data_IF_341430116535
#
_entry.id   IF_341430116535
#
_cell.length_a   1.000
_cell.length_b   1.000
_cell.length_c   1.000
_cell.angle_alpha   90.00
_cell.angle_beta   90.00
_cell.angle_gamma   90.00
#
_symmetry.space_group_name_H-M   'P 1'
#
loop_
_entity.id
_entity.type
_entity.pdbx_description
1 polymer ?
#
# COMPACT_ATOMS: atom_id res chain seq x y z
N UNK A 1 -60.60 16.32 -10.30
CA UNK A 1 -59.57 15.35 -8.67
C UNK A 1 -58.51 14.38 -8.97
N UNK A 2 -57.34 14.92 -8.55
CA UNK A 2 -56.46 14.26 -8.30
C UNK A 2 -55.78 13.52 -9.38
N UNK A 3 -54.89 14.07 -9.95
CA UNK A 3 -53.46 13.14 -10.76
C UNK A 3 -52.78 13.93 -10.70
N UNK A 4 -52.25 14.55 -9.93
CA UNK A 4 -50.92 15.84 -9.83
C UNK A 4 -50.47 15.18 -8.35
N UNK A 5 -50.41 14.08 -7.79
CA UNK A 5 -49.82 13.55 -6.45
C UNK A 5 -48.63 12.30 -6.90
N UNK A 6 -48.30 11.98 -7.47
CA UNK A 6 -47.55 10.48 -7.90
C UNK A 6 -45.79 10.31 -8.64
N UNK A 7 -45.73 11.56 -8.90
CA UNK A 7 -44.51 11.56 -10.03
C UNK A 7 -43.29 11.97 -8.85
N UNK A 8 -43.38 12.30 -7.99
CA UNK A 8 -41.87 12.75 -6.75
C UNK A 8 -41.54 11.34 -5.88
N UNK A 9 -41.50 10.66 -6.04
CA UNK A 9 -41.32 9.72 -4.64
C UNK A 9 -40.27 8.30 -4.99
N UNK A 10 -39.46 8.51 -5.84
CA UNK A 10 -38.70 7.63 -6.74
C UNK A 10 -36.83 7.76 -7.13
N UNK A 11 -36.71 8.97 -6.18
CA UNK A 11 -35.44 9.09 -6.81
C UNK A 11 -34.28 9.54 -5.23
N UNK A 12 -34.41 8.34 -4.45
CA UNK A 12 -33.77 8.18 -3.11
C UNK A 12 -32.61 6.94 -3.54
N UNK A 13 -32.45 6.96 -4.81
CA UNK A 13 -31.17 5.48 -4.98
C UNK A 13 -29.77 5.59 -4.09
N UNK A 14 -29.83 5.85 -2.76
CA UNK A 14 -28.57 6.60 -2.35
C UNK A 14 -27.08 5.35 -2.94
N UNK A 15 -27.09 5.90 -3.83
CA UNK A 15 -25.26 5.06 -4.46
C UNK A 15 -24.57 4.38 -2.82
N UNK A 16 -24.45 3.75 -2.51
CA UNK A 16 -23.69 3.66 -1.65
C UNK A 16 -22.09 3.21 -2.41
N UNK A 17 -21.52 3.82 -2.12
CA UNK A 17 -19.94 3.54 -2.71
C UNK A 17 -19.64 2.72 -1.39
N UNK A 18 -19.27 1.46 -1.51
CA UNK A 18 -18.18 0.58 -0.14
C UNK A 18 -16.43 0.80 -1.16
N UNK A 19 -16.13 2.22 -0.52
CA UNK A 19 -14.53 2.28 -0.41
C UNK A 19 -13.90 0.53 0.07
N UNK A 20 -13.69 -0.40 -0.22
CA UNK A 20 -12.92 -1.12 0.47
C UNK A 20 -11.55 -0.39 0.46
N UNK A 21 -10.78 -0.51 2.20
CA UNK A 21 -9.50 -0.73 2.36
C UNK A 21 -9.09 -1.51 1.77
N UNK A 22 -7.77 -0.96 1.14
CA UNK A 22 -6.54 -1.29 0.56
C UNK A 22 -5.83 -2.71 1.46
N UNK A 23 -5.52 -3.90 1.14
CA UNK A 23 -5.37 -4.69 1.62
C UNK A 23 -3.57 -4.61 2.54
N UNK A 24 -3.70 -4.92 3.84
CA UNK A 24 -2.42 -4.44 4.49
C UNK A 24 -2.03 -6.08 5.25
N UNK A 25 -1.05 -6.12 5.14
CA UNK A 25 -0.90 -7.29 5.87
C UNK A 25 0.82 -6.72 6.80
N UNK A 26 0.91 -7.10 7.69
CA UNK A 26 2.12 -7.32 8.99
C UNK A 26 3.04 -8.17 8.65
N UNK A 27 4.40 -7.98 8.14
CA UNK A 27 5.24 -8.75 7.82
C UNK A 27 6.70 -8.22 8.75
N UNK A 28 7.37 -9.40 9.09
CA UNK A 28 8.42 -9.22 9.97
C UNK A 28 9.91 -10.07 9.74
N UNK A 29 10.60 -9.30 9.78
CA UNK A 29 11.83 -10.15 10.05
C UNK A 29 12.29 -11.63 10.97
N UNK A 30 11.25 -12.09 11.83
CA UNK A 30 11.24 -13.34 12.01
C UNK A 30 10.58 -14.31 10.66
N UNK A 31 9.71 -13.61 10.16
CA UNK A 31 9.11 -14.69 9.24
C UNK A 31 10.58 -14.44 7.57
N UNK A 32 11.18 -13.44 7.61
CA UNK A 32 11.85 -13.42 6.17
C UNK A 32 13.78 -13.97 6.25
N UNK A 33 13.41 -13.65 7.82
CA UNK A 33 14.97 -14.28 8.01
C UNK A 33 16.38 -13.44 7.72
N UNK A 34 17.26 -14.04 6.70
CA UNK A 34 18.29 -13.30 6.16
C UNK A 34 17.89 -12.71 5.19
N UNK A 35 16.65 -12.67 4.63
CA UNK A 35 16.36 -11.89 3.57
C UNK A 35 15.23 -10.76 3.92
N UNK A 36 15.64 -10.32 5.03
CA UNK A 36 14.83 -8.96 5.82
C UNK A 36 15.72 -7.99 5.43
N UNK A 37 15.36 -6.80 4.66
CA UNK A 37 16.10 -5.85 4.35
C UNK A 37 16.51 -4.49 5.23
N UNK A 38 14.96 -4.43 6.25
CA UNK A 38 15.30 -2.98 7.18
C UNK A 38 15.49 -3.95 8.64
N UNK A 39 15.96 -2.19 9.21
CA UNK A 39 16.47 -1.85 10.35
C UNK A 39 15.20 -1.80 11.21
N UNK A 40 13.96 -2.42 11.09
CA UNK A 40 12.93 -2.65 11.80
C UNK A 40 12.77 -3.76 11.64
N UNK A 41 12.01 -4.21 13.32
CA UNK A 41 11.75 -5.84 13.04
C UNK A 41 10.34 -5.96 12.81
N UNK A 42 9.77 -5.30 12.31
CA UNK A 42 7.87 -5.16 11.04
C UNK A 42 7.79 -4.43 10.34
N UNK A 43 7.09 -4.46 9.65
CA UNK A 43 6.67 -3.44 8.68
C UNK A 43 5.54 -3.78 8.25
N UNK A 44 4.51 -2.90 7.52
CA UNK A 44 3.22 -3.08 6.95
C UNK A 44 3.08 -3.10 5.24
N UNK A 45 2.68 -4.26 4.95
CA UNK A 45 2.93 -4.17 3.08
C UNK A 45 1.34 -3.61 2.63
N UNK A 46 0.68 -2.64 1.94
CA UNK A 46 -0.16 -2.73 1.28
C UNK A 46 0.25 -2.43 -0.22
N UNK A 47 -1.41 -3.13 -0.73
CA UNK A 47 -1.48 -2.64 -2.37
C UNK A 47 -2.57 -2.00 -2.63
N UNK A 48 -2.38 -0.85 -3.11
CA UNK A 48 -3.61 -0.21 -3.51
C UNK A 48 -4.12 -0.89 -5.21
N UNK A 49 -5.05 0.18 -5.04
CA UNK A 49 -5.94 -0.21 -6.38
C UNK A 49 -5.18 0.29 -7.84
N UNK A 50 -4.53 0.69 -8.09
CA UNK A 50 -3.91 1.43 -9.05
C UNK A 50 -2.64 0.68 -8.90
N UNK A 51 -2.45 -0.74 -8.39
CA UNK A 51 -1.54 -1.43 -8.15
C UNK A 51 -0.11 -0.77 -7.63
N UNK A 52 -0.17 0.65 -6.74
CA UNK A 52 1.10 0.79 -6.05
C UNK A 52 1.29 -0.05 -5.11
N UNK A 53 2.41 -0.36 -4.71
CA UNK A 53 3.02 -1.26 -3.67
C UNK A 53 4.23 -0.22 -2.89
N UNK A 54 3.52 -0.36 -0.97
CA UNK A 54 3.81 0.38 -0.15
C UNK A 54 4.38 -0.61 0.89
N UNK A 55 5.07 -0.03 1.22
CA UNK A 55 5.72 -0.03 3.28
C UNK A 55 5.37 0.97 3.92
N UNK A 56 5.42 0.52 5.04
CA UNK A 56 3.93 1.65 6.16
C UNK A 56 5.12 1.18 7.40
N UNK A 57 6.14 2.17 7.73
CA UNK A 57 6.50 2.05 9.69
C UNK A 57 4.91 2.29 10.43
N UNK A 58 4.76 1.09 10.94
CA UNK A 58 3.07 0.75 11.99
C UNK A 58 3.99 1.95 13.30
N UNK A 59 4.93 2.18 13.61
CA UNK A 59 5.44 3.30 14.55
C UNK A 59 5.01 4.95 14.30
N UNK A 60 5.08 5.40 12.98
CA UNK A 60 5.09 6.47 12.63
C UNK A 60 4.28 6.63 10.91
N UNK A 61 3.48 5.58 10.56
CA UNK A 61 2.64 5.89 9.24
C UNK A 61 3.68 6.35 8.11
N UNK A 62 4.68 6.65 8.58
CA UNK A 62 5.57 6.80 7.32
C UNK A 62 5.62 5.53 6.26
N UNK A 63 5.18 6.41 4.57
CA UNK A 63 5.09 5.42 3.31
C UNK A 63 6.63 4.84 3.02
N UNK A 64 6.99 3.73 2.50
CA UNK A 64 7.70 4.16 1.59
C UNK A 64 7.86 2.91 -0.08
N UNK A 65 7.98 3.59 -1.01
CA UNK A 65 7.54 2.94 -2.31
C UNK A 65 8.10 1.35 -2.34
N UNK A 66 7.40 0.99 -2.77
CA UNK A 66 8.08 -0.52 -3.58
C UNK A 66 8.20 -0.52 -4.81
N UNK A 67 7.86 0.02 -5.91
CA UNK A 67 7.55 -0.39 -7.03
C UNK A 67 7.64 1.36 -7.33
N UNK A 68 7.45 1.30 -9.63
CA UNK A 68 7.74 2.45 -9.68
C UNK A 68 6.13 3.27 -9.73
N UNK A 69 5.16 2.24 -9.49
CA UNK A 69 3.83 3.33 -9.78
C UNK A 69 3.93 4.33 -7.83
N UNK A 70 4.37 3.46 -7.16
CA UNK A 70 4.60 3.77 -5.77
C UNK A 70 5.80 5.14 -5.42
N UNK A 71 6.52 4.79 -6.22
CA UNK A 71 7.71 5.89 -6.36
C UNK A 71 6.98 7.12 -7.34
N UNK A 72 6.41 6.99 -8.79
CA UNK A 72 5.68 7.56 -9.20
C UNK A 72 4.87 8.72 -8.38
N UNK A 73 4.18 8.02 -7.66
CA UNK A 73 3.44 8.67 -6.74
C UNK A 73 3.88 9.78 -5.75
N UNK A 74 4.81 8.99 -5.29
CA UNK A 74 5.58 9.59 -4.04
C UNK A 74 6.44 11.46 -4.60
N UNK A 75 6.40 11.00 -5.90
CA UNK A 75 7.64 12.32 -6.66
C UNK A 75 6.56 13.22 -6.89
N UNK A 76 5.44 12.77 -7.37
CA UNK A 76 4.37 14.13 -7.75
C UNK A 76 3.61 14.30 -6.42
N UNK A 77 3.60 14.47 -5.03
CA UNK A 77 3.69 14.07 -4.66
C UNK A 77 1.57 13.68 -4.00
N UNK A 78 1.54 13.17 -4.49
CA UNK A 78 0.02 12.38 -4.40
C UNK A 78 -0.27 11.65 -3.09
N UNK A 79 1.18 10.81 -2.44
CA UNK A 79 1.26 9.97 -1.63
C UNK A 79 2.12 10.98 -0.69
N UNK A 80 2.18 11.44 0.46
CA UNK A 80 3.47 11.10 1.70
C UNK A 80 4.39 10.13 2.05
N UNK A 81 5.63 9.97 1.06
CA UNK A 81 6.37 9.07 1.48
C UNK A 81 8.03 9.46 1.21
N UNK A 82 8.81 8.57 1.63
CA UNK A 82 9.82 8.53 1.53
C UNK A 82 10.43 7.55 1.15
N UNK A 83 12.12 7.99 0.29
CA UNK A 83 12.80 6.60 -0.03
C UNK A 83 13.07 6.00 0.92
N UNK A 84 13.13 4.37 -0.08
CA UNK A 84 13.12 3.06 0.29
C UNK A 84 14.37 3.05 1.25
N UNK A 85 15.33 3.68 0.74
CA UNK A 85 16.46 3.42 1.08
C UNK A 85 16.88 3.84 2.95
N UNK A 86 15.99 4.92 3.56
CA UNK A 86 16.10 4.68 4.66
C UNK A 86 15.33 4.41 5.63
N UNK A 87 14.90 2.95 4.94
CA UNK A 87 14.51 2.00 5.91
C UNK A 87 15.45 0.86 6.02
N UNK A 88 16.38 0.76 4.94
CA UNK A 88 17.33 -0.30 4.96
C UNK A 88 18.13 -0.31 5.76
N UNK A 89 18.82 -1.99 6.04
CA UNK A 89 20.06 -2.04 7.23
C UNK A 89 21.02 -1.50 6.12
N UNK A 90 22.15 -0.78 6.78
CA UNK A 90 23.61 -0.38 6.47
C UNK A 90 24.03 -1.00 5.38
N UNK A 91 24.86 -0.74 4.00
CA UNK A 91 25.06 -1.69 2.74
C UNK A 91 26.17 -2.77 3.44
N UNK A 92 25.65 -3.80 3.62
CA UNK A 92 27.03 -4.67 4.11
C UNK A 92 26.80 -6.39 2.83
N UNK A 93 26.49 -5.33 2.32
CA UNK A 93 26.09 -6.19 0.54
C UNK A 93 26.05 -5.61 -0.87
N UNK A 94 26.51 -6.20 -2.15
CA UNK A 94 26.61 -5.84 -3.44
C UNK A 94 25.18 -5.30 -3.68
N UNK A 95 24.06 -6.32 -3.76
CA UNK A 95 22.93 -5.88 -4.16
C UNK A 95 22.58 -4.92 -3.32
N UNK A 96 21.62 -4.32 -4.60
CA UNK A 96 21.16 -2.67 -5.24
C UNK A 96 20.07 -2.61 -3.92
N UNK A 97 19.89 -1.67 -4.02
CA UNK A 97 17.94 -1.57 -3.20
C UNK A 97 17.17 -2.16 -3.30
N UNK A 98 16.46 -2.51 -4.87
CA UNK A 98 15.40 -2.86 -5.58
C UNK A 98 15.64 -4.34 -5.38
N UNK A 99 16.84 -4.91 -5.70
CA UNK A 99 17.12 -6.42 -5.13
C UNK A 99 16.75 -6.75 -3.80
N UNK A 100 17.15 -5.73 -2.70
CA UNK A 100 16.96 -5.92 -1.68
C UNK A 100 15.99 -6.21 -0.97
N UNK A 101 14.96 -5.40 -1.83
CA UNK A 101 13.48 -5.26 -1.09
C UNK A 101 13.00 -6.34 -1.99
N UNK A 102 12.97 -6.90 -2.90
CA UNK A 102 12.17 -7.91 -3.80
C UNK A 102 11.51 -9.03 -3.20
N UNK A 103 12.12 -9.48 -2.38
CA UNK A 103 11.10 -10.53 -1.47
C UNK A 103 9.82 -9.56 -0.98
N UNK A 104 10.20 -8.39 -0.16
CA UNK A 104 8.90 -7.70 0.29
C UNK A 104 7.75 -7.25 -1.36
N UNK A 105 8.20 -6.62 -2.18
CA UNK A 105 7.65 -6.56 -3.02
C UNK A 105 6.74 -7.64 -3.86
N UNK A 106 7.47 -9.08 -3.67
CA UNK A 106 6.61 -10.16 -4.13
C UNK A 106 5.38 -10.52 -2.95
N UNK A 107 5.56 -10.16 -1.51
CA UNK A 107 4.57 -10.44 -0.57
C UNK A 107 3.59 -9.02 -0.87
N UNK A 108 4.04 -7.87 -0.85
CA UNK A 108 3.36 -6.62 -1.10
C UNK A 108 2.34 -7.49 -2.42
N UNK A 109 2.77 -7.92 -3.26
CA UNK A 109 2.08 -7.81 -4.97
C UNK A 109 0.59 -8.87 -4.35
N UNK A 110 1.33 -10.30 -3.51
CA UNK A 110 0.18 -10.74 -3.39
C UNK A 110 -1.32 -10.68 -2.72
N UNK A 111 -1.03 -9.33 -2.03
CA UNK A 111 -2.26 -8.67 -0.91
C UNK A 111 -2.98 -7.91 -2.79
N UNK A 112 -2.22 -7.44 -3.65
CA UNK A 112 -3.87 -7.06 -4.98
C UNK A 112 -4.55 -8.15 -5.44
N UNK A 113 -4.28 -9.59 -5.32
CA UNK A 113 -5.48 -10.25 -5.33
C UNK A 113 -6.71 -9.88 -4.56
N UNK A 114 -6.36 -9.58 -3.58
CA UNK A 114 -7.11 -9.23 -2.27
C UNK A 114 -7.82 -8.09 -2.40
N UNK A 115 -7.72 -7.47 -3.28
CA UNK A 115 -8.30 -6.05 -3.45
C UNK A 115 -9.98 -6.26 -4.13
#
# INVERSE_FOLDING_TARGET
MKLKLALCSVLLASTSFTVAAAPIETVSKKQFGDDWPFTREEVMLECRSNGALIVINPATLMQYPLNDVAQAQMEKKEIKAQPIDILLKPIETEKSAEERVEPLKLAAKKLCNNS
#
